data_IF_620304142808
#
_entry.id   IF_620304142808
#
_cell.length_a   1.000
_cell.length_b   1.000
_cell.length_c   1.000
_cell.angle_alpha   90.00
_cell.angle_beta   90.00
_cell.angle_gamma   90.00
#
_symmetry.space_group_name_H-M   'P 1'
#
loop_
_entity.id
_entity.type
_entity.pdbx_description
1 polymer ?
#
# COMPACT_ATOMS: atom_id res chain seq x y z
N UNK A 1 -48.18 -7.95 -48.30
CA UNK A 1 -47.22 -8.09 -47.03
C UNK A 1 -46.55 -7.15 -46.80
N UNK A 2 -46.66 -5.65 -46.33
CA UNK A 2 -46.26 -4.66 -46.01
C UNK A 2 -44.48 -4.35 -45.31
N UNK A 3 -43.51 -4.53 -46.71
CA UNK A 3 -42.56 -3.97 -45.84
C UNK A 3 -42.30 -2.32 -45.69
N UNK A 4 -42.42 -1.98 -44.47
CA UNK A 4 -41.86 -0.33 -44.13
C UNK A 4 -40.36 -0.58 -43.84
N UNK A 5 -39.79 0.42 -44.60
CA UNK A 5 -38.32 0.73 -44.38
C UNK A 5 -37.79 1.57 -43.27
N UNK A 6 -36.65 0.66 -42.77
CA UNK A 6 -36.09 1.51 -41.40
C UNK A 6 -35.40 2.34 -41.63
N UNK A 7 -35.74 3.56 -40.94
CA UNK A 7 -35.27 4.74 -40.49
C UNK A 7 -33.95 5.25 -39.72
N UNK A 8 -32.88 5.37 -40.37
CA UNK A 8 -31.85 5.35 -39.65
C UNK A 8 -32.37 6.97 -38.64
N UNK A 9 -31.32 6.54 -37.67
CA UNK A 9 -31.21 7.37 -36.09
C UNK A 9 -30.27 7.92 -36.35
N UNK A 10 -30.40 9.70 -36.41
CA UNK A 10 -29.47 10.32 -36.37
C UNK A 10 -28.44 10.05 -35.38
N UNK A 11 -26.88 10.64 -35.78
CA UNK A 11 -25.85 9.91 -35.08
C UNK A 11 -26.13 11.34 -33.82
N UNK A 12 -25.52 11.09 -32.57
CA UNK A 12 -25.60 12.26 -31.76
C UNK A 12 -24.39 12.78 -31.60
N UNK A 13 -23.91 14.22 -31.11
CA UNK A 13 -22.87 14.74 -31.91
C UNK A 13 -22.43 15.01 -30.52
N UNK A 14 -21.17 14.41 -30.24
CA UNK A 14 -20.73 14.41 -28.59
C UNK A 14 -20.35 15.69 -28.47
N UNK A 15 -20.97 16.87 -27.44
CA UNK A 15 -20.45 18.07 -26.82
C UNK A 15 -19.14 17.75 -26.17
N UNK A 16 -18.03 18.40 -26.64
CA UNK A 16 -16.71 18.39 -25.74
C UNK A 16 -17.06 18.74 -24.27
N UNK A 17 -16.40 17.72 -23.40
CA UNK A 17 -16.49 18.16 -21.94
C UNK A 17 -15.51 19.34 -21.71
N UNK A 18 -15.91 20.02 -21.10
CA UNK A 18 -15.19 21.57 -20.61
C UNK A 18 -14.47 21.01 -19.82
N UNK A 19 -12.92 21.79 -20.47
CA UNK A 19 -11.69 21.53 -20.15
C UNK A 19 -11.59 21.75 -18.85
N UNK A 20 -11.16 21.08 -17.94
CA UNK A 20 -10.63 21.28 -16.39
C UNK A 20 -9.33 22.22 -16.07
N UNK A 21 -9.29 22.88 -15.08
CA UNK A 21 -8.36 24.02 -14.98
C UNK A 21 -7.15 23.44 -15.67
N UNK A 22 -6.39 24.41 -16.42
CA UNK A 22 -5.04 23.95 -16.78
C UNK A 22 -3.85 23.67 -15.90
N UNK A 23 -3.54 22.65 -15.89
CA UNK A 23 -2.16 21.83 -14.92
C UNK A 23 -1.22 23.02 -14.68
N UNK A 24 -0.78 23.25 -13.53
CA UNK A 24 0.62 24.71 -13.70
C UNK A 24 1.56 23.74 -14.51
N UNK A 25 2.46 24.17 -15.03
CA UNK A 25 3.12 24.00 -15.82
C UNK A 25 4.57 23.29 -15.05
N UNK A 26 4.90 23.57 -13.62
CA UNK A 26 5.65 22.79 -12.45
C UNK A 26 5.38 21.50 -12.64
N UNK A 27 4.15 21.20 -12.62
CA UNK A 27 3.44 19.86 -12.42
C UNK A 27 4.03 19.34 -13.83
N UNK A 28 3.79 19.43 -14.82
CA UNK A 28 3.91 18.97 -16.27
C UNK A 28 4.86 18.98 -16.35
N UNK A 29 6.27 19.42 -15.66
CA UNK A 29 7.40 19.04 -15.98
C UNK A 29 8.23 18.06 -14.69
N UNK A 30 7.13 17.35 -14.11
CA UNK A 30 7.50 16.29 -12.97
C UNK A 30 6.75 14.92 -13.44
N UNK A 31 5.29 15.23 -13.90
CA UNK A 31 4.36 14.42 -14.44
C UNK A 31 3.51 14.71 -15.85
N UNK A 32 3.12 13.64 -16.31
CA UNK A 32 2.44 13.91 -17.20
C UNK A 32 0.82 14.66 -17.45
N UNK A 33 0.78 15.38 -18.07
CA UNK A 33 -0.38 16.37 -18.26
C UNK A 33 -1.73 15.48 -17.42
N UNK A 34 -2.20 14.31 -17.94
CA UNK A 34 -3.02 13.47 -17.50
C UNK A 34 -2.74 13.16 -15.97
N UNK A 35 -1.66 12.53 -15.70
CA UNK A 35 -1.30 12.26 -13.94
C UNK A 35 -1.35 13.31 -13.18
N UNK A 36 -0.87 14.63 -13.91
CA UNK A 36 -0.80 16.05 -12.65
C UNK A 36 -2.17 16.31 -12.58
N UNK A 37 -3.00 16.04 -13.55
CA UNK A 37 -4.63 16.40 -13.57
C UNK A 37 -5.62 15.31 -12.51
N UNK A 38 -5.06 14.07 -12.60
CA UNK A 38 -5.03 13.48 -11.64
C UNK A 38 -5.06 13.22 -10.41
N UNK A 39 -3.81 13.69 -10.15
CA UNK A 39 -2.90 13.75 -8.74
C UNK A 39 -3.46 15.42 -8.23
N UNK A 40 -3.96 16.07 -8.58
CA UNK A 40 -4.67 16.99 -8.10
C UNK A 40 -6.36 16.73 -7.59
N UNK A 41 -7.01 16.55 -8.74
CA UNK A 41 -8.56 15.76 -8.46
C UNK A 41 -8.62 15.18 -7.16
N UNK A 42 -7.12 13.88 -6.89
CA UNK A 42 -7.47 13.07 -5.88
C UNK A 42 -6.83 13.91 -4.70
N UNK A 43 -5.90 14.77 -4.00
CA UNK A 43 -5.76 15.63 -3.47
C UNK A 43 -6.69 16.63 -3.20
N UNK A 44 -7.81 16.73 -3.82
CA UNK A 44 -9.21 18.09 -3.47
C UNK A 44 -9.99 16.68 -3.28
N UNK A 45 -9.94 15.56 -3.18
CA UNK A 45 -10.34 14.27 -2.58
C UNK A 45 -10.22 14.19 -1.32
N UNK A 46 -8.99 14.37 -1.45
CA UNK A 46 -8.58 13.25 0.26
C UNK A 46 -8.48 14.78 1.22
N UNK A 47 -8.29 15.96 0.57
CA UNK A 47 -8.81 17.23 1.51
C UNK A 47 -9.97 17.53 1.64
N UNK A 48 -11.08 16.81 1.17
CA UNK A 48 -12.02 17.21 1.25
C UNK A 48 -12.93 16.33 2.40
N UNK A 49 -11.91 15.57 3.24
CA UNK A 49 -12.07 13.97 4.16
C UNK A 49 -11.89 15.00 5.37
N UNK A 50 -11.43 16.56 5.69
CA UNK A 50 -11.05 16.94 6.70
C UNK A 50 -12.16 18.42 6.45
N UNK A 51 -12.03 18.72 8.27
CA UNK A 51 -11.83 20.39 8.39
C UNK A 51 -11.64 21.38 7.48
N UNK A 52 -11.81 22.62 6.99
CA UNK A 52 -11.17 23.16 6.33
C UNK A 52 -10.09 24.02 7.14
N UNK A 53 -9.97 24.19 8.28
CA UNK A 53 -9.10 24.73 9.44
C UNK A 53 -8.19 23.42 10.05
N UNK A 54 -8.63 22.17 9.89
CA UNK A 54 -7.71 21.21 10.01
C UNK A 54 -6.70 20.07 8.54
N UNK A 55 -6.68 21.34 7.25
CA UNK A 55 -6.19 20.45 6.15
C UNK A 55 -4.94 19.88 6.10
N UNK A 56 -3.97 20.38 7.39
CA UNK A 56 -2.48 20.00 7.40
C UNK A 56 -2.93 18.06 7.88
N UNK A 57 -3.73 17.68 7.70
CA UNK A 57 -4.06 16.13 8.50
C UNK A 57 -4.21 15.53 7.66
N UNK A 58 -4.56 16.09 5.91
CA UNK A 58 -4.95 15.08 4.51
C UNK A 58 -2.81 15.12 4.61
N UNK A 59 -2.27 15.46 4.93
CA UNK A 59 -0.67 15.05 4.68
C UNK A 59 -0.39 13.89 4.22
N UNK A 60 -0.75 12.90 5.49
CA UNK A 60 -0.20 11.07 5.56
C UNK A 60 -1.01 10.68 4.07
N UNK A 61 -2.10 10.80 4.27
CA UNK A 61 -2.60 9.94 2.45
C UNK A 61 -2.68 10.60 1.94
N UNK A 62 -1.87 11.93 1.51
CA UNK A 62 -0.99 12.92 0.36
C UNK A 62 0.20 11.74 -0.02
N UNK A 63 0.64 11.71 0.88
CA UNK A 63 1.73 11.34 0.88
C UNK A 63 1.65 10.08 0.51
N UNK A 64 1.45 8.67 1.01
CA UNK A 64 0.51 7.95 0.19
C UNK A 64 0.67 7.67 -1.34
N UNK A 65 -0.62 8.82 -1.53
CA UNK A 65 -0.61 9.56 -2.91
C UNK A 65 0.52 9.70 -4.09
N UNK A 66 1.34 10.11 -3.40
CA UNK A 66 2.38 10.22 -4.12
C UNK A 66 3.13 9.64 -4.57
N UNK A 67 3.58 8.39 -3.69
CA UNK A 67 3.98 6.62 -3.69
C UNK A 67 3.43 6.31 -4.63
N UNK A 68 1.88 6.00 -4.65
CA UNK A 68 1.15 5.66 -5.33
C UNK A 68 1.67 6.12 -7.12
N UNK A 69 2.09 7.33 -7.45
CA UNK A 69 2.61 7.64 -8.39
C UNK A 69 3.87 7.63 -8.89
N UNK A 70 4.76 7.70 -7.81
CA UNK A 70 6.17 8.09 -8.33
C UNK A 70 6.99 6.79 -7.70
N UNK A 71 6.49 5.55 -7.02
CA UNK A 71 7.04 4.58 -6.23
C UNK A 71 7.64 4.80 -5.06
N UNK A 72 7.99 6.13 -4.50
CA UNK A 72 8.19 6.71 -2.92
C UNK A 72 7.79 8.33 -3.27
N UNK A 73 8.15 8.78 -1.93
CA UNK A 73 8.28 10.53 -1.78
C UNK A 73 8.77 11.15 -2.17
N UNK A 74 8.84 11.86 -3.67
CA UNK A 74 9.79 12.26 -4.63
C UNK A 74 9.80 13.91 -4.24
N UNK A 75 10.61 14.37 -4.26
CA UNK A 75 11.20 15.64 -4.26
C UNK A 75 9.94 16.72 -4.81
N UNK A 76 9.59 16.53 -6.17
CA UNK A 76 8.11 16.90 -7.02
C UNK A 76 7.10 16.83 -5.75
N UNK A 77 6.73 15.53 -5.44
CA UNK A 77 5.34 15.16 -4.53
C UNK A 77 5.56 16.05 -2.88
N UNK A 78 6.82 16.39 -2.66
CA UNK A 78 7.06 17.35 -1.59
C UNK A 78 6.83 18.77 -1.81
N UNK A 79 7.30 18.85 -2.98
CA UNK A 79 6.95 20.26 -3.48
C UNK A 79 5.29 20.57 -3.18
N UNK A 80 4.60 19.59 -4.39
CA UNK A 80 3.04 19.61 -4.18
C UNK A 80 2.46 19.72 -2.94
N UNK A 81 2.82 18.89 -1.94
CA UNK A 81 2.00 18.50 -0.72
C UNK A 81 1.67 19.99 0.24
N UNK A 82 3.78 20.76 0.25
CA UNK A 82 3.78 21.69 0.98
C UNK A 82 3.01 23.09 0.44
N UNK A 83 2.55 22.87 -1.19
CA UNK A 83 1.79 23.80 -1.85
C UNK A 83 0.52 23.91 -1.68
N UNK A 84 -0.23 22.73 -1.64
CA UNK A 84 -1.33 22.30 -1.13
C UNK A 84 -1.89 22.67 -0.20
N UNK A 85 -1.18 22.37 0.72
CA UNK A 85 -1.65 22.42 2.43
C UNK A 85 -0.95 23.43 3.25
N UNK A 86 0.08 24.69 2.28
CA UNK A 86 0.44 25.65 2.75
C UNK A 86 1.44 25.73 3.83
N UNK A 87 2.51 24.63 3.31
CA UNK A 87 3.50 24.26 5.19
C UNK A 87 4.61 24.61 4.19
N UNK A 88 5.61 24.04 4.84
CA UNK A 88 7.25 24.43 3.80
C UNK A 88 7.14 22.82 4.18
N UNK A 89 8.09 23.10 2.71
CA UNK A 89 8.85 21.62 2.23
C UNK A 89 9.69 20.94 3.51
N UNK A 90 9.98 21.86 4.48
CA UNK A 90 11.01 20.97 5.23
C UNK A 90 9.85 20.77 6.70
N UNK A 91 8.61 20.65 6.59
CA UNK A 91 7.82 20.23 7.85
C UNK A 91 7.30 18.96 6.80
N UNK A 92 6.84 18.96 5.43
CA UNK A 92 6.70 17.45 4.73
C UNK A 92 7.83 16.97 4.84
N UNK A 93 9.04 17.63 4.78
CA UNK A 93 10.49 16.19 4.54
C UNK A 93 10.14 15.70 6.23
N UNK A 94 10.55 16.57 6.96
CA UNK A 94 9.94 15.93 8.53
C UNK A 94 9.48 14.91 8.47
N UNK A 95 7.71 14.82 8.29
CA UNK A 95 6.99 14.12 8.08
C UNK A 95 7.53 12.35 7.45
N UNK A 96 7.70 12.80 6.22
CA UNK A 96 8.16 11.49 5.11
C UNK A 96 9.48 11.06 5.69
N UNK A 97 10.35 11.62 6.25
CA UNK A 97 11.48 10.66 6.96
C UNK A 97 10.99 10.80 8.70
N UNK A 98 9.95 10.80 9.01
CA UNK A 98 9.88 10.30 10.56
C UNK A 98 8.80 8.72 10.09
N UNK A 99 8.14 8.97 9.45
CA UNK A 99 7.39 7.56 9.17
C UNK A 99 7.95 7.01 8.41
N UNK A 100 8.04 5.30 8.72
CA UNK A 100 9.06 4.08 8.16
C UNK A 100 8.24 3.75 6.50
N UNK A 101 6.69 4.04 7.20
CA UNK A 101 6.31 3.26 5.37
C UNK A 101 6.40 4.56 4.24
N UNK A 102 7.28 5.90 4.22
CA UNK A 102 7.78 6.51 3.62
C UNK A 102 8.48 6.23 2.80
N UNK A 103 9.19 5.84 1.38
CA UNK A 103 10.10 5.58 0.94
C UNK A 103 10.85 6.83 0.48
N UNK A 104 12.01 6.71 0.51
CA UNK A 104 12.78 7.83 0.10
C UNK A 104 13.70 8.23 -1.23
N UNK A 105 13.67 6.54 -1.77
CA UNK A 105 14.38 6.57 -2.67
C UNK A 105 13.03 5.26 -3.78
N UNK A 106 13.28 5.41 -5.00
CA UNK A 106 12.49 4.76 -5.59
C UNK A 106 11.93 3.42 -5.09
N UNK A 107 10.63 2.85 -4.86
CA UNK A 107 10.98 1.25 -4.38
C UNK A 107 10.51 0.25 -5.59
N UNK A 108 11.25 -0.44 -5.54
CA UNK A 108 10.40 -1.64 -6.42
C UNK A 108 9.10 -2.14 -6.55
N UNK A 109 8.83 -2.84 -7.97
CA UNK A 109 6.99 -3.21 -8.00
C UNK A 109 7.03 -3.90 -6.81
N UNK A 110 7.75 -4.35 -6.16
CA UNK A 110 7.64 -5.57 -4.76
C UNK A 110 8.59 -5.07 -3.42
N UNK A 111 7.83 -4.66 -2.99
CA UNK A 111 8.40 -3.99 -1.10
C UNK A 111 8.39 -5.35 -0.15
N UNK A 112 9.32 -6.28 -0.35
CA UNK A 112 9.45 -7.23 0.38
C UNK A 112 9.91 -6.89 1.98
N UNK A 113 9.47 -7.31 2.58
CA UNK A 113 10.11 -7.13 4.45
C UNK A 113 9.84 -8.04 5.16
N UNK A 114 10.86 -8.68 5.64
CA UNK A 114 10.83 -9.88 6.81
C UNK A 114 10.98 -9.31 8.15
N UNK A 115 10.29 -9.77 8.87
CA UNK A 115 9.58 -9.46 10.48
C UNK A 115 11.08 -10.23 11.08
N UNK A 116 11.82 -9.49 11.70
CA UNK A 116 13.00 -9.44 12.97
C UNK A 116 12.78 -9.76 14.35
N UNK A 117 11.55 -8.47 14.52
CA UNK A 117 11.52 -8.24 15.96
C UNK A 117 11.00 -9.92 16.86
N UNK A 118 11.11 -9.59 18.00
CA UNK A 118 11.73 -10.68 19.12
C UNK A 118 10.81 -11.68 18.92
N UNK A 119 9.05 -12.27 18.55
CA UNK A 119 8.65 -13.74 17.89
C UNK A 119 8.74 -13.91 17.10
N UNK A 120 9.19 -13.16 16.04
CA UNK A 120 9.70 -13.85 14.57
C UNK A 120 11.15 -14.60 14.71
N UNK A 121 12.05 -13.63 14.96
CA UNK A 121 13.19 -13.79 15.43
C UNK A 121 13.42 -15.30 16.05
N UNK A 122 12.35 -15.20 17.52
CA UNK A 122 12.65 -16.77 17.68
C UNK A 122 12.02 -18.22 17.01
N UNK A 123 11.33 -17.71 16.27
CA UNK A 123 10.74 -18.59 15.46
C UNK A 123 11.36 -18.73 14.26
N UNK A 124 12.27 -17.92 13.61
CA UNK A 124 13.42 -18.29 12.54
C UNK A 124 13.88 -17.01 11.37
N UNK A 125 13.04 -15.67 11.72
CA UNK A 125 12.67 -15.02 11.22
C UNK A 125 14.23 -14.17 10.39
N UNK A 126 14.93 -14.29 11.31
CA UNK A 126 16.59 -13.87 11.15
C UNK A 126 17.25 -14.95 10.05
N UNK A 127 17.08 -15.86 9.86
CA UNK A 127 17.43 -17.15 9.03
C UNK A 127 16.44 -17.20 7.90
N UNK A 128 15.02 -16.24 8.18
CA UNK A 128 15.26 -15.58 6.95
C UNK A 128 15.72 -14.87 5.92
N UNK A 129 15.67 -13.55 7.00
CA UNK A 129 15.97 -12.72 6.66
C UNK A 129 17.37 -12.85 5.79
N UNK A 130 18.54 -14.04 6.46
CA UNK A 130 19.73 -14.27 5.48
C UNK A 130 19.38 -15.35 4.21
N UNK A 131 18.57 -15.88 4.35
CA UNK A 131 18.31 -16.47 3.28
C UNK A 131 18.16 -15.72 1.79
N UNK A 132 16.88 -14.80 2.16
CA UNK A 132 16.81 -13.74 0.96
C UNK A 132 17.77 -12.64 0.70
N UNK A 133 18.27 -12.27 1.65
CA UNK A 133 19.25 -11.17 1.30
C UNK A 133 20.24 -12.28 0.24
N UNK A 134 21.02 -13.34 0.74
CA UNK A 134 21.69 -13.72 0.44
C UNK A 134 21.60 -14.15 -1.25
N UNK A 135 20.11 -14.64 -1.63
CA UNK A 135 19.53 -14.99 -3.19
C UNK A 135 19.04 -13.69 -3.78
N UNK A 136 18.74 -12.76 -3.47
CA UNK A 136 18.66 -11.39 -4.01
C UNK A 136 20.36 -10.68 -4.28
N UNK A 137 20.89 -10.68 -3.00
CA UNK A 137 22.07 -10.27 -2.90
C UNK A 137 21.96 -8.38 -2.72
N UNK A 138 20.38 -8.27 -2.22
CA UNK A 138 20.36 -6.76 -1.39
C UNK A 138 20.55 -7.11 0.13
N UNK A 139 20.69 -5.34 0.68
CA UNK A 139 20.77 -4.99 1.65
C UNK A 139 19.11 -4.82 2.75
N UNK A 140 19.33 -4.46 3.62
CA UNK A 140 17.96 -3.88 4.02
C UNK A 140 18.10 -2.38 3.21
N UNK A 141 16.78 -1.56 2.69
CA UNK A 141 16.66 -0.26 2.23
C UNK A 141 16.78 -0.40 0.64
N UNK A 142 17.52 -1.79 0.28
CA UNK A 142 17.89 -1.77 -0.68
C UNK A 142 17.10 -2.23 -2.21
N UNK A 143 17.24 -1.57 -3.49
CA UNK A 143 16.16 -1.98 -4.31
C UNK A 143 17.10 -2.77 -5.52
N UNK A 144 16.94 -4.21 -5.92
CA UNK A 144 17.34 -4.48 -7.27
C UNK A 144 17.47 -3.47 -8.58
N UNK A 145 18.27 -3.82 -9.41
CA UNK A 145 18.83 -2.82 -10.46
C UNK A 145 17.57 -3.01 -11.47
N UNK A 146 16.83 -4.04 -11.71
CA UNK A 146 15.70 -3.98 -11.94
C UNK A 146 14.30 -3.62 -11.88
N UNK A 147 14.55 -3.39 -10.92
CA UNK A 147 13.42 -2.37 -10.08
C UNK A 147 11.78 -3.14 -9.53
N UNK A 148 12.18 -4.75 -9.08
CA UNK A 148 10.99 -5.09 -9.01
C UNK A 148 11.18 -5.98 -7.49
N UNK A 149 12.31 -5.94 -6.87
CA UNK A 149 12.52 -6.12 -5.09
C UNK A 149 12.76 -4.79 -4.62
N UNK A 150 11.95 -4.47 -3.80
CA UNK A 150 12.90 -3.62 -2.58
C UNK A 150 13.00 -4.67 -1.89
N UNK A 151 13.96 -4.61 -0.30
CA UNK A 151 14.27 -5.63 1.05
C UNK A 151 14.24 -4.71 1.82
N UNK A 152 13.52 -4.95 2.93
CA UNK A 152 13.45 -4.35 3.94
C UNK A 152 13.54 -5.29 5.41
N UNK A 153 14.53 -5.22 6.19
CA UNK A 153 14.36 -5.49 7.58
C UNK A 153 13.53 -4.95 9.14
N UNK A 154 12.28 -5.20 8.58
CA UNK A 154 11.29 -4.78 9.51
C UNK A 154 11.00 -5.06 10.27
N UNK A 155 9.85 -4.28 11.31
CA UNK A 155 10.06 -4.22 12.85
C UNK A 155 8.36 -4.88 13.13
N UNK A 156 8.22 -5.60 14.09
CA UNK A 156 6.67 -6.05 14.02
C UNK A 156 5.66 -5.46 13.04
N UNK A 157 4.86 -6.48 12.58
CA UNK A 157 3.57 -5.79 12.16
C UNK A 157 2.52 -6.39 12.42
N UNK A 158 2.58 -6.83 14.03
CA UNK A 158 1.21 -7.28 14.74
C UNK A 158 0.93 -8.92 14.30
N UNK A 159 1.08 -9.27 12.86
CA UNK A 159 1.30 -10.74 12.61
C UNK A 159 1.48 -12.14 13.76
N UNK A 160 1.84 -12.11 14.97
CA UNK A 160 2.40 -12.62 15.67
C UNK A 160 2.46 -14.24 16.08
N UNK A 161 0.84 -14.65 15.70
CA UNK A 161 -0.18 -15.49 15.81
C UNK A 161 0.59 -16.13 14.55
N UNK A 162 1.03 -16.04 13.34
CA UNK A 162 1.59 -16.61 12.61
C UNK A 162 3.00 -16.61 12.28
N UNK A 163 3.82 -16.13 13.07
CA UNK A 163 5.00 -16.29 12.96
C UNK A 163 6.26 -17.31 12.40
N UNK A 164 7.00 -17.28 11.87
CA UNK A 164 7.60 -15.79 10.98
C UNK A 164 6.92 -15.45 9.88
N UNK A 165 6.52 -13.55 9.76
CA UNK A 165 6.05 -12.97 8.64
C UNK A 165 7.01 -12.89 7.40
N UNK A 166 6.40 -12.75 6.79
CA UNK A 166 6.99 -11.88 5.29
C UNK A 166 5.80 -11.23 4.73
N UNK A 167 6.27 -9.56 4.48
CA UNK A 167 5.15 -8.75 4.42
C UNK A 167 5.48 -8.75 2.33
N UNK A 168 5.03 -8.19 1.69
CA UNK A 168 5.31 -7.67 0.17
C UNK A 168 3.81 -6.60 0.33
N UNK A 169 4.50 -5.49 -0.13
CA UNK A 169 3.49 -4.69 -0.43
C UNK A 169 1.93 -4.44 0.59
N UNK A 170 2.83 -4.63 2.01
CA UNK A 170 1.45 -4.81 2.50
C UNK A 170 0.97 -6.17 3.62
N UNK A 171 0.86 -6.88 2.19
CA UNK A 171 -0.16 -8.21 2.14
C UNK A 171 0.83 -9.38 2.87
N UNK A 172 0.29 -10.07 3.81
CA UNK A 172 1.02 -10.82 4.77
C UNK A 172 1.36 -12.53 4.21
N UNK A 173 2.38 -12.89 4.59
CA UNK A 173 2.89 -13.92 4.47
C UNK A 173 3.22 -14.45 5.59
N UNK A 174 2.37 -15.61 6.14
CA UNK A 174 2.34 -16.30 6.91
C UNK A 174 3.10 -16.99 7.44
N UNK A 175 3.59 -17.56 8.18
CA UNK A 175 4.41 -18.81 8.84
C UNK A 175 5.51 -19.41 7.68
N UNK A 176 6.59 -18.24 7.59
CA UNK A 176 7.08 -18.69 6.52
C UNK A 176 8.61 -19.31 6.99
N UNK A 177 9.08 -19.65 5.96
CA UNK A 177 10.31 -20.72 6.37
C UNK A 177 11.41 -20.09 5.27
N UNK A 178 12.74 -20.28 5.33
CA UNK A 178 13.89 -19.12 4.66
C UNK A 178 13.76 -20.02 3.27
N UNK A 179 12.98 -21.48 3.40
CA UNK A 179 12.74 -22.15 1.80
C UNK A 179 11.23 -21.43 1.33
N UNK A 180 10.42 -21.28 1.96
CA UNK A 180 9.25 -21.08 1.21
C UNK A 180 9.73 -19.53 0.63
N UNK A 181 9.91 -18.54 1.66
CA UNK A 181 10.55 -16.76 1.76
C UNK A 181 11.35 -16.31 0.00
N UNK A 182 12.37 -18.20 -0.18
CA UNK A 182 13.25 -17.95 -1.09
C UNK A 182 11.93 -18.01 -2.63
N UNK A 183 11.36 -19.08 -2.16
CA UNK A 183 10.41 -19.46 -3.50
C UNK A 183 9.76 -18.38 -3.74
N UNK A 184 8.94 -17.27 -2.35
CA UNK A 184 8.26 -16.44 -3.07
C UNK A 184 8.89 -15.09 -3.91
N UNK A 185 10.29 -14.63 -3.12
CA UNK A 185 11.08 -14.18 -4.02
C UNK A 185 10.99 -14.51 -5.32
N UNK A 186 11.53 -16.13 -6.04
CA UNK A 186 11.68 -16.27 -7.37
C UNK A 186 10.37 -15.88 -8.01
N UNK A 187 8.99 -16.34 -7.34
CA UNK A 187 7.42 -16.09 -8.21
C UNK A 187 7.04 -14.64 -8.53
N UNK A 188 8.24 -13.74 -7.09
CA UNK A 188 7.57 -12.13 -7.70
C UNK A 188 8.31 -11.71 -9.07
N UNK A 189 10.02 -12.25 -8.90
CA UNK A 189 11.09 -12.09 -9.96
C UNK A 189 10.06 -12.49 -11.26
N UNK A 190 9.76 -13.75 -11.63
CA UNK A 190 9.46 -14.46 -12.72
C UNK A 190 7.97 -13.70 -13.26
N UNK A 191 7.33 -13.11 -12.11
CA UNK A 191 5.69 -12.73 -12.54
C UNK A 191 4.82 -13.90 -12.88
N UNK A 192 5.00 -14.58 -12.29
CA UNK A 192 4.53 -15.66 -12.06
C UNK A 192 3.39 -14.88 -10.80
N UNK A 193 3.22 -13.97 -10.02
CA UNK A 193 3.02 -13.36 -8.96
C UNK A 193 2.98 -14.20 -7.43
N UNK A 194 2.72 -13.91 -6.53
CA UNK A 194 1.69 -14.60 -5.38
C UNK A 194 0.77 -14.46 -4.82
N UNK A 195 0.14 -15.01 -4.15
CA UNK A 195 -1.09 -14.95 -3.37
C UNK A 195 -0.81 -14.67 -2.13
N UNK A 196 -1.41 -13.41 -1.43
CA UNK A 196 -1.20 -13.30 0.30
C UNK A 196 -2.04 -14.28 0.99
N UNK A 197 -1.58 -14.99 2.18
CA UNK A 197 -2.01 -15.96 2.70
C UNK A 197 -3.23 -15.22 3.88
N UNK A 198 -3.08 -13.94 3.88
CA UNK A 198 -4.10 -12.73 4.31
C UNK A 198 -4.14 -11.61 3.60
N UNK A 199 -5.73 -11.12 2.99
CA UNK A 199 -5.69 -9.78 2.08
C UNK A 199 -6.29 -10.40 1.03
N UNK A 200 -6.48 -9.68 -0.32
CA UNK A 200 -6.71 -9.69 -1.55
C UNK A 200 -6.63 -11.01 -1.88
N UNK A 201 -7.10 -11.57 -3.44
CA UNK A 201 -7.20 -12.99 -3.93
C UNK A 201 -5.72 -12.77 -4.93
N UNK A 202 -5.09 -11.99 -5.12
CA UNK A 202 -4.13 -11.45 -5.85
C UNK A 202 -3.34 -9.88 -4.93
N UNK A 203 -1.98 -10.46 -4.99
CA UNK A 203 -0.78 -9.21 -4.90
C UNK A 203 -0.89 -8.07 -5.31
N UNK A 204 -1.40 -6.50 -4.88
CA UNK A 204 -1.50 -5.76 -5.61
C UNK A 204 0.31 -5.41 -5.67
N UNK A 205 0.42 -4.44 -6.84
CA UNK A 205 1.71 -3.77 -6.42
C UNK A 205 2.29 -2.98 -5.73
N UNK A 206 3.19 -2.16 -5.66
CA UNK A 206 4.09 -1.11 -4.21
C UNK A 206 2.74 -0.28 -4.57
N UNK A 207 2.60 0.87 -5.72
CA UNK A 207 1.97 1.68 -6.13
C UNK A 207 0.44 1.44 -6.23
N UNK A 208 -0.03 -0.08 -6.52
CA UNK A 208 -1.60 -0.03 -6.22
C UNK A 208 -1.97 0.13 -4.84
N UNK A 209 -0.81 -0.73 -4.06
CA UNK A 209 -1.32 -0.85 -2.51
C UNK A 209 -1.31 0.68 -1.88
N UNK A 210 -0.68 1.46 -2.24
CA UNK A 210 -0.24 2.84 -2.26
C UNK A 210 -1.70 3.73 -2.37
N UNK A 211 -2.33 3.51 -3.51
CA UNK A 211 -3.15 4.21 -3.67
C UNK A 211 -4.59 4.07 -3.08
N UNK A 212 -4.78 2.68 -2.46
CA UNK A 212 -5.49 2.31 -1.58
C UNK A 212 -5.21 2.80 -0.34
N UNK A 213 -4.04 3.11 0.56
CA UNK A 213 -3.62 3.82 1.76
C UNK A 213 -3.73 5.37 1.72
N UNK A 214 -4.01 5.85 0.56
CA UNK A 214 -4.02 6.97 0.13
C UNK A 214 -5.97 7.06 0.45
N UNK A 215 -6.51 6.37 0.64
CA UNK A 215 -7.79 6.17 0.72
C UNK A 215 -8.75 6.05 0.07
N UNK A 216 -8.03 5.75 -1.57
CA UNK A 216 -9.04 5.25 -2.63
C UNK A 216 -8.93 4.14 -2.94
N UNK A 217 -10.49 3.21 -2.51
CA UNK A 217 -10.46 1.58 -2.03
C UNK A 217 -10.50 1.13 -3.86
N UNK A 218 -10.15 -0.24 -3.88
CA UNK A 218 -9.89 -0.82 -5.24
C UNK A 218 -10.98 -2.19 -5.18
N UNK A 219 -11.70 -2.58 -3.70
CA UNK A 219 -12.88 -3.22 -3.71
C UNK A 219 -12.83 -4.66 -2.88
N UNK A 220 -10.87 -4.47 -2.87
CA UNK A 220 -10.87 -6.03 -2.41
C UNK A 220 -11.03 -6.04 -0.59
N UNK A 221 -11.30 -5.06 -0.17
CA UNK A 221 -10.89 -4.97 0.91
C UNK A 221 -11.43 -6.02 2.22
N UNK A 222 -12.60 -6.73 1.57
CA UNK A 222 -13.56 -8.01 2.18
C UNK A 222 -13.03 -9.01 1.81
N UNK A 223 -12.00 -8.79 0.64
CA UNK A 223 -11.36 -10.59 0.35
C UNK A 223 -10.58 -10.96 1.49
N UNK A 224 -10.56 -12.31 1.26
CA UNK A 224 -10.06 -13.22 2.64
C UNK A 224 -10.18 -13.20 3.88
N UNK A 225 -9.87 -14.50 5.01
CA UNK A 225 -10.21 -14.38 6.08
C UNK A 225 -10.26 -12.98 7.24
N UNK A 226 -11.10 -12.70 7.69
CA UNK A 226 -11.23 -11.87 8.89
C UNK A 226 -10.51 -12.00 10.07
N UNK A 227 -10.12 -13.48 9.91
CA UNK A 227 -9.55 -14.25 11.32
C UNK A 227 -9.35 -15.40 11.30
N UNK A 228 -8.05 -15.89 11.06
CA UNK A 228 -7.65 -17.01 11.40
C UNK A 228 -7.83 -17.95 12.30
N UNK A 229 -7.24 -19.55 12.34
CA UNK A 229 -7.91 -20.63 13.58
C UNK A 229 -7.02 -20.08 14.87
N UNK A 230 -5.46 -19.73 14.81
CA UNK A 230 -4.59 -19.54 15.63
C UNK A 230 -5.08 -18.08 16.59
N UNK A 231 -5.59 -17.07 16.07
CA UNK A 231 -6.34 -15.79 16.40
C UNK A 231 -7.55 -16.49 17.12
N UNK A 232 -8.14 -17.08 17.00
CA UNK A 232 -9.90 -17.37 17.43
C UNK A 232 -9.38 -18.36 18.59
N UNK A 233 -8.31 -19.47 18.49
CA UNK A 233 -7.89 -20.42 19.70
C UNK A 233 -8.13 -19.73 21.33
N UNK A 234 -7.95 -18.84 21.73
CA UNK A 234 -8.35 -18.08 22.87
C UNK A 234 -9.85 -18.09 22.96
N UNK A 235 -10.50 -17.51 22.16
CA UNK A 235 -11.78 -17.62 22.12
C UNK A 235 -12.66 -18.83 22.40
N UNK A 236 -12.00 -19.88 22.05
CA UNK A 236 -12.83 -21.22 21.67
C UNK A 236 -12.95 -21.82 22.80
N UNK A 237 -11.37 -21.64 23.57
CA UNK A 237 -11.02 -22.52 24.96
C UNK A 237 -12.02 -21.65 25.60
N UNK A 238 -11.96 -20.16 26.24
CA UNK A 238 -12.92 -19.73 26.77
C UNK A 238 -14.08 -19.87 26.47
N UNK A 239 -14.63 -20.11 25.57
CA UNK A 239 -16.30 -20.96 25.33
C UNK A 239 -16.39 -22.22 25.76
N UNK A 240 -15.32 -23.13 25.78
CA UNK A 240 -15.48 -24.58 26.06
C UNK A 240 -15.41 -24.19 27.57
N UNK A 241 -14.93 -23.63 28.14
CA UNK A 241 -14.58 -23.72 30.04
C UNK A 241 -15.70 -23.24 30.54
N UNK A 242 -16.77 -22.00 29.58
CA UNK A 242 -17.80 -20.98 30.06
C UNK A 242 -16.81 -19.76 31.06
N UNK A 243 -15.75 -19.42 30.58
CA UNK A 243 -15.08 -18.34 30.97
C UNK A 243 -15.70 -16.80 30.32
N UNK A 244 -16.02 -15.81 31.12
CA UNK A 244 -16.39 -15.02 31.24
C UNK A 244 -15.11 -13.70 31.48
N UNK A 245 -15.19 -12.35 30.81
CA UNK A 245 -14.28 -11.46 31.37
C UNK A 245 -14.67 -10.96 33.15
N UNK A 246 -14.11 -11.05 33.85
CA UNK A 246 -13.72 -10.54 35.24
C UNK A 246 -15.49 -9.52 34.90
N UNK A 247 -16.76 -9.47 35.92
CA UNK A 247 -17.44 -8.22 35.81
C UNK A 247 -16.02 -7.20 36.58
N UNK A 248 -16.38 -5.38 36.06
CA UNK A 248 -15.98 -4.64 36.75
C UNK A 248 -16.43 -4.61 38.04
N UNK A 249 -15.55 -4.97 39.17
CA UNK A 249 -16.06 -4.32 40.80
C UNK A 249 -16.33 -2.50 40.23
N UNK A 250 -17.99 -2.12 40.52
CA UNK A 250 -18.01 -0.65 41.03
C UNK A 250 -17.14 -0.05 41.78
N UNK A 251 -15.76 0.66 41.39
CA UNK A 251 -15.05 1.60 42.39
C UNK A 251 -15.80 2.42 42.63
#
# INVERSE_FOLDING_TARGET
MSTNPTTAAPAAEQAATPAGPAVPAALTAAWDEGVAAQLLADIEAIKGRYPAEHQRSALIPMLHLVQSVDGYVSPAGIALCAEELGLTRSEVSAVATFYSQFRRHPAGEYHVGVCTNALCAVMGGDEIWEAVAARTGLGSDETSEDGRISLERIECNAGCDYAPIVMVNWEFFDNQTPASAVALIDALESGEGARPTRGPDALPTFRANERVLAGFEDGHADEGPSAGEPSLLGRRIAAANGWTSPKEDTK
#
